data_IF_452375626516
#
_entry.id   IF_452375626516
#
_cell.length_a   1.000
_cell.length_b   1.000
_cell.length_c   1.000
_cell.angle_alpha   90.00
_cell.angle_beta   90.00
_cell.angle_gamma   90.00
#
_symmetry.space_group_name_H-M   'P 1'
#
loop_
_entity.id
_entity.type
_entity.pdbx_description
1 polymer ?
#
# COMPACT_ATOMS: atom_id res chain seq x y z
N UNK A 1 9.10 1.65 -0.56
CA UNK A 1 10.01 2.92 -1.01
C UNK A 1 9.47 3.47 -2.17
N UNK A 2 8.50 4.87 -1.76
CA UNK A 2 8.23 5.79 -2.98
C UNK A 2 8.85 7.29 -2.71
N UNK A 3 10.17 7.36 -2.36
CA UNK A 3 11.22 8.29 -2.86
C UNK A 3 10.95 8.61 -4.56
N UNK A 4 11.08 9.87 -4.73
CA UNK A 4 10.85 10.01 -6.04
C UNK A 4 12.04 9.61 -6.76
N UNK A 5 13.25 9.41 -6.27
CA UNK A 5 14.00 8.36 -7.38
C UNK A 5 13.86 6.88 -7.34
N UNK A 6 13.13 6.49 -6.72
CA UNK A 6 12.64 4.70 -6.44
C UNK A 6 11.57 5.04 -7.26
N UNK A 7 10.38 6.37 -7.31
CA UNK A 7 9.43 5.66 -8.57
C UNK A 7 9.62 6.19 -10.28
N UNK A 8 10.79 7.45 -10.09
CA UNK A 8 11.46 7.47 -11.23
C UNK A 8 12.29 6.43 -12.34
N UNK A 9 13.05 5.42 -11.05
CA UNK A 9 13.79 4.09 -11.85
C UNK A 9 12.51 3.20 -12.41
N UNK A 10 11.43 2.93 -11.23
CA UNK A 10 10.37 2.16 -11.74
C UNK A 10 9.81 2.27 -12.52
N UNK A 11 9.33 3.90 -13.19
CA UNK A 11 8.81 4.06 -14.28
C UNK A 11 9.97 4.07 -15.55
N UNK A 12 11.02 4.04 -15.27
CA UNK A 12 12.36 4.26 -16.40
C UNK A 12 12.61 2.69 -16.87
N UNK A 13 12.49 1.71 -16.15
CA UNK A 13 12.57 0.18 -16.02
C UNK A 13 11.03 -0.49 -16.78
N UNK A 14 9.69 0.43 -16.62
CA UNK A 14 8.87 0.37 -17.34
C UNK A 14 8.49 -0.09 -19.39
N UNK A 15 9.29 0.57 -19.49
CA UNK A 15 9.92 0.58 -21.15
C UNK A 15 10.21 -0.90 -21.48
N UNK A 16 11.56 -1.40 -20.66
CA UNK A 16 11.89 -2.85 -20.72
C UNK A 16 10.88 -3.90 -20.79
N UNK A 17 10.13 -3.69 -19.82
CA UNK A 17 8.62 -4.71 -19.20
C UNK A 17 7.92 -4.40 -20.67
N UNK A 18 7.43 -3.59 -20.94
CA UNK A 18 6.62 -3.48 -22.52
C UNK A 18 7.14 -4.07 -23.75
N UNK A 19 8.86 -3.61 -23.94
CA UNK A 19 9.23 -4.31 -25.01
C UNK A 19 9.38 -6.06 -24.72
N UNK A 20 9.22 -6.85 -23.46
CA UNK A 20 9.66 -8.08 -23.35
C UNK A 20 8.37 -8.61 -23.53
N UNK A 21 7.10 -7.87 -22.91
CA UNK A 21 5.81 -8.43 -23.36
C UNK A 21 5.15 -8.09 -24.90
N UNK A 22 5.71 -7.27 -25.48
CA UNK A 22 5.63 -7.37 -26.80
C UNK A 22 6.48 -8.37 -27.80
N UNK A 23 7.27 -8.67 -27.32
CA UNK A 23 8.06 -9.61 -27.70
C UNK A 23 7.84 -11.37 -27.29
N UNK A 24 6.74 -11.37 -26.59
CA UNK A 24 6.04 -13.14 -26.37
C UNK A 24 5.34 -13.07 -27.90
N UNK A 25 5.54 -14.90 -28.55
CA UNK A 25 5.02 -15.09 -29.25
C UNK A 25 3.64 -15.60 -28.78
N UNK A 26 2.39 -15.44 -29.55
CA UNK A 26 1.01 -15.52 -28.68
C UNK A 26 0.27 -16.62 -29.90
N UNK A 27 1.49 -16.99 -30.82
CA UNK A 27 0.89 -18.01 -31.94
C UNK A 27 0.54 -19.11 -31.29
N UNK A 28 -1.23 -19.68 -31.47
CA UNK A 28 -1.60 -20.72 -30.79
C UNK A 28 -1.88 -20.49 -29.41
N UNK A 29 -1.83 -19.52 -28.69
CA UNK A 29 -2.39 -19.17 -27.22
C UNK A 29 -4.60 -19.53 -27.36
N UNK A 30 -5.18 -20.09 -26.04
CA UNK A 30 -6.25 -19.95 -25.67
C UNK A 30 -6.62 -18.18 -25.54
N UNK A 31 -7.96 -17.98 -25.53
CA UNK A 31 -8.41 -16.97 -25.40
C UNK A 31 -8.50 -16.19 -23.96
N UNK A 32 -8.15 -17.41 -22.90
CA UNK A 32 -7.67 -17.21 -21.67
C UNK A 32 -6.36 -16.83 -21.27
N UNK A 33 -5.71 -17.24 -22.23
CA UNK A 33 -3.98 -16.90 -22.09
C UNK A 33 -4.20 -15.34 -22.87
N UNK A 34 -4.32 -15.07 -23.90
CA UNK A 34 -4.84 -13.57 -24.53
C UNK A 34 -5.41 -12.68 -23.65
N UNK A 35 -6.00 -13.22 -23.04
CA UNK A 35 -6.86 -11.72 -21.90
C UNK A 35 -5.89 -11.51 -20.76
N UNK A 36 -5.09 -12.83 -20.34
CA UNK A 36 -4.12 -12.54 -19.40
C UNK A 36 -3.09 -11.65 -19.76
N UNK A 37 -2.40 -11.76 -20.84
CA UNK A 37 -1.54 -11.09 -21.44
C UNK A 37 -2.05 -9.10 -21.76
N UNK A 38 -3.75 -9.15 -22.13
CA UNK A 38 -3.61 -7.93 -22.21
C UNK A 38 -4.45 -7.61 -20.76
N UNK A 39 -4.94 -8.03 -19.71
CA UNK A 39 -4.85 -7.41 -18.22
C UNK A 39 -3.22 -7.43 -17.64
N UNK A 40 -1.90 -7.84 -18.19
CA UNK A 40 -0.75 -7.62 -17.71
C UNK A 40 -0.82 -6.01 -18.85
N UNK A 41 -1.11 -5.96 -19.62
CA UNK A 41 -0.79 -4.92 -20.48
C UNK A 41 -1.62 -3.46 -19.76
N UNK A 42 -2.82 -4.14 -19.75
CA UNK A 42 -3.57 -2.83 -18.52
C UNK A 42 -3.09 -2.21 -17.58
N UNK A 43 -2.01 -3.56 -16.71
CA UNK A 43 -1.79 -2.62 -15.55
C UNK A 43 -0.74 -2.00 -15.85
N UNK A 44 0.20 -2.35 -16.85
CA UNK A 44 1.39 -1.62 -16.88
C UNK A 44 1.20 -0.04 -17.16
N UNK A 45 -0.32 -0.32 -18.64
CA UNK A 45 -0.56 1.13 -18.79
C UNK A 45 -1.24 1.58 -17.31
N UNK A 46 -1.97 1.48 -16.68
CA UNK A 46 -2.23 1.72 -15.32
C UNK A 46 -1.06 2.88 -14.52
N UNK A 47 0.33 1.99 -14.68
CA UNK A 47 0.99 2.22 -13.50
C UNK A 47 1.61 3.61 -14.08
N UNK A 48 2.13 3.44 -15.58
CA UNK A 48 2.53 4.78 -16.54
C UNK A 48 1.94 6.16 -16.06
N UNK A 49 -0.05 5.38 -16.27
CA UNK A 49 -0.72 6.66 -16.04
C UNK A 49 -0.97 7.28 -14.28
N UNK A 50 -0.47 6.38 -13.58
CA UNK A 50 -0.10 6.72 -11.90
C UNK A 50 0.81 7.57 -11.80
N UNK A 51 1.96 7.54 -12.45
CA UNK A 51 3.41 7.87 -12.19
C UNK A 51 3.14 9.27 -13.19
N UNK A 52 2.67 9.33 -14.26
CA UNK A 52 2.48 10.57 -15.15
C UNK A 52 1.24 11.22 -14.94
N UNK A 53 0.44 11.20 -14.40
CA UNK A 53 -0.85 11.94 -14.72
C UNK A 53 -1.24 11.98 -12.99
N UNK A 54 -2.05 10.81 -12.29
CA UNK A 54 -2.40 10.92 -10.95
C UNK A 54 -1.61 11.52 -10.18
N UNK A 55 0.00 10.57 -10.06
CA UNK A 55 0.74 10.85 -8.73
C UNK A 55 -0.02 10.94 -7.81
N UNK A 56 -0.35 9.53 -7.03
CA UNK A 56 -1.21 9.72 -6.19
C UNK A 56 -0.38 9.97 -4.55
N UNK A 57 1.25 9.71 -4.65
CA UNK A 57 1.67 9.80 -3.61
C UNK A 57 2.47 10.92 -3.46
N UNK A 58 1.83 12.04 -4.25
CA UNK A 58 2.66 13.74 -4.32
C UNK A 58 1.21 14.53 -4.00
N UNK A 59 -0.13 13.72 -3.87
CA UNK A 59 -1.81 14.57 -3.81
C UNK A 59 -2.36 14.09 -2.87
N UNK A 60 -2.47 12.66 -2.13
CA UNK A 60 -3.68 12.06 -2.12
C UNK A 60 -3.16 11.74 -0.55
N UNK A 61 -2.72 12.24 1.05
CA UNK A 61 -2.76 11.67 2.00
C UNK A 61 -3.15 10.06 2.32
N UNK A 62 -4.49 9.86 1.51
CA UNK A 62 -4.97 8.36 1.80
C UNK A 62 -4.33 7.62 1.42
N UNK A 63 -3.43 7.92 -0.25
CA UNK A 63 -2.50 6.95 -0.48
C UNK A 63 -1.31 6.20 0.73
N UNK A 64 -1.26 7.03 1.73
CA UNK A 64 -0.45 6.00 2.80
C UNK A 64 -1.11 5.40 3.65
N UNK A 65 -2.72 5.47 3.65
CA UNK A 65 -3.05 4.43 4.51
C UNK A 65 -2.79 3.37 4.52
N UNK A 66 -2.36 2.76 5.87
CA UNK A 66 -1.41 1.32 5.72
C UNK A 66 -2.54 -0.18 6.77
N UNK A 67 -3.46 0.52 7.74
CA UNK A 67 -4.17 -0.23 8.44
C UNK A 67 -5.27 -0.21 8.10
N UNK A 68 -5.83 -1.27 7.97
CA UNK A 68 -7.11 -1.77 7.64
C UNK A 68 -7.92 -2.50 8.74
N UNK A 69 -9.11 -2.12 9.62
CA UNK A 69 -9.87 -3.01 10.74
C UNK A 69 -10.85 -4.19 10.08
N UNK A 70 -11.25 -4.10 8.53
CA UNK A 70 -12.42 -4.16 8.18
C UNK A 70 -12.04 -4.78 6.61
N UNK A 71 -12.59 -5.70 6.24
CA UNK A 71 -12.31 -6.32 4.74
C UNK A 71 -13.04 -5.48 3.80
N UNK A 72 -12.38 -4.79 3.08
CA UNK A 72 -13.05 -4.11 1.93
C UNK A 72 -13.80 -5.43 1.11
N UNK A 73 -15.25 -4.76 0.79
CA UNK A 73 -16.29 -5.65 -0.02
C UNK A 73 -16.43 -4.78 -1.22
N UNK A 74 -14.98 -4.04 -1.67
CA UNK A 74 -15.27 -3.62 -2.84
C UNK A 74 -14.04 -4.09 -3.80
N UNK A 75 -13.70 -5.06 -4.66
CA UNK A 75 -12.71 -5.59 -5.76
C UNK A 75 -12.16 -4.79 -5.99
N UNK A 76 -12.25 -3.69 -6.56
CA UNK A 76 -11.34 -2.09 -7.21
C UNK A 76 -10.51 -2.15 -6.05
N UNK A 77 -10.05 -2.30 -4.83
CA UNK A 77 -9.19 -2.27 -4.27
C UNK A 77 -8.27 -3.68 -3.75
N UNK A 78 -8.63 -4.38 -4.39
CA UNK A 78 -7.96 -5.89 -4.62
C UNK A 78 -6.62 -5.97 -5.52
N UNK A 79 -6.50 -5.14 -6.29
CA UNK A 79 -5.11 -4.77 -7.25
C UNK A 79 -3.97 -4.76 -6.35
N UNK A 80 -2.86 -5.03 -7.10
CA UNK A 80 -1.55 -5.04 -6.22
C UNK A 80 -1.30 -3.38 -5.70
N UNK A 81 -1.37 -3.67 -4.31
CA UNK A 81 -0.99 -1.85 -3.35
C UNK A 81 0.53 -1.84 -3.86
N UNK A 82 0.75 -0.48 -3.63
CA UNK A 82 2.13 -0.42 -3.76
C UNK A 82 3.09 -0.68 -2.47
N UNK A 83 2.53 -0.59 -1.65
CA UNK A 83 2.81 -0.74 -0.12
C UNK A 83 2.21 -1.31 0.47
N UNK A 84 3.00 -1.79 1.47
CA UNK A 84 2.34 -3.06 2.33
C UNK A 84 1.12 -2.76 3.17
N UNK A 85 0.37 -3.44 3.22
CA UNK A 85 -0.88 -3.36 4.07
C UNK A 85 -0.73 -4.40 5.35
N UNK A 86 -1.20 -3.77 6.34
CA UNK A 86 -1.53 -4.69 7.83
C UNK A 86 -2.88 -4.69 7.92
N UNK A 87 -3.62 -5.93 7.61
CA UNK A 87 -4.81 -6.45 7.20
C UNK A 87 -5.27 -6.81 8.87
N UNK A 88 -5.98 -6.09 9.67
CA UNK A 88 -5.97 -6.34 11.22
C UNK A 88 -7.10 -7.31 11.15
N UNK A 89 -8.22 -7.17 10.09
CA UNK A 89 -9.43 -8.78 10.12
C UNK A 89 -8.87 -9.56 9.56
N UNK A 90 -7.56 -9.83 9.35
CA UNK A 90 -6.99 -11.37 9.37
C UNK A 90 -6.55 -12.29 10.84
N UNK A 91 -6.59 -10.64 11.90
CA UNK A 91 -5.68 -11.43 12.94
C UNK A 91 -7.18 -11.65 13.99
N UNK A 92 -6.61 -12.92 14.80
CA UNK A 92 -7.80 -13.55 15.51
C UNK A 92 -7.14 -13.12 17.18
N UNK A 93 -7.65 -12.25 18.22
CA UNK A 93 -7.14 -11.81 19.13
C UNK A 93 -8.11 -13.03 20.23
N UNK A 94 -6.66 -13.33 21.99
CA UNK A 94 -5.59 -13.24 21.75
C UNK A 94 -4.66 -13.49 20.62
N UNK A 95 -4.22 -12.83 20.02
CA UNK A 95 -2.90 -13.12 19.47
C UNK A 95 -2.01 -14.51 19.56
N UNK A 96 -1.56 -15.47 18.55
CA UNK A 96 -0.71 -16.84 18.70
C UNK A 96 1.27 -15.91 18.57
N UNK A 97 1.79 -16.82 19.21
CA UNK A 97 3.00 -16.37 19.12
C UNK A 97 3.93 -15.64 17.76
N UNK A 98 3.26 -16.19 16.55
CA UNK A 98 3.78 -16.53 15.55
C UNK A 98 2.92 -15.57 14.45
N UNK A 99 1.80 -14.97 14.79
CA UNK A 99 0.63 -13.79 14.55
C UNK A 99 1.31 -12.43 15.15
N UNK A 100 1.94 -12.67 16.47
CA UNK A 100 2.43 -11.45 17.04
C UNK A 100 3.56 -11.28 16.13
N UNK A 101 4.62 -12.01 15.61
CA UNK A 101 5.34 -12.10 15.19
C UNK A 101 5.26 -11.68 13.49
N UNK A 102 4.64 -11.47 12.90
CA UNK A 102 3.83 -11.49 12.03
C UNK A 102 2.92 -10.01 11.82
N UNK A 103 1.87 -9.71 12.93
CA UNK A 103 2.09 -8.51 12.72
C UNK A 103 2.89 -7.30 13.20
N UNK A 104 3.91 -7.48 14.63
CA UNK A 104 5.15 -6.59 14.35
C UNK A 104 6.00 -6.53 13.30
N UNK A 105 6.30 -7.55 12.42
CA UNK A 105 7.07 -7.27 11.15
C UNK A 105 6.39 -6.49 10.18
N UNK A 106 5.26 -6.35 10.30
CA UNK A 106 4.08 -5.76 9.06
C UNK A 106 3.71 -4.13 9.38
N UNK A 107 4.01 -3.98 10.89
CA UNK A 107 3.58 -2.54 11.58
C UNK A 107 5.27 -1.80 11.46
N UNK A 108 6.66 -2.51 11.51
CA UNK A 108 7.77 -1.82 11.24
C UNK A 108 8.23 -0.91 10.26
N UNK A 109 7.62 -0.72 8.55
CA UNK A 109 7.87 -0.11 8.19
C UNK A 109 7.29 0.95 7.99
N UNK A 110 6.00 0.86 8.88
CA UNK A 110 5.10 2.00 8.88
C UNK A 110 5.93 3.21 9.26
N UNK A 111 6.84 3.69 10.16
CA UNK A 111 7.11 4.95 10.24
C UNK A 111 8.00 5.41 9.28
N UNK A 112 8.81 4.66 8.62
CA UNK A 112 9.85 5.14 7.38
C UNK A 112 9.11 5.38 6.28
N UNK A 113 7.34 4.95 5.72
CA UNK A 113 6.52 4.87 4.94
C UNK A 113 6.24 6.43 4.61
N UNK A 114 5.80 7.07 6.19
CA UNK A 114 5.14 8.52 6.67
C UNK A 114 6.06 9.36 6.59
N UNK A 115 7.37 8.85 6.90
CA UNK A 115 8.55 10.41 6.40
C UNK A 115 8.83 10.26 5.16
N UNK A 116 8.56 9.47 4.20
CA UNK A 116 8.20 9.66 2.89
C UNK A 116 7.30 10.53 2.26
N UNK A 117 5.92 10.12 2.74
CA UNK A 117 5.21 10.86 3.05
C UNK A 117 4.87 11.93 3.22
N UNK A 118 5.62 12.72 4.21
CA UNK A 118 5.78 14.02 4.95
C UNK A 118 6.81 15.21 3.45
N UNK A 119 7.73 13.97 2.95
CA UNK A 119 8.49 14.69 1.77
C UNK A 119 7.66 14.66 0.69
N UNK A 120 7.28 14.01 0.16
CA UNK A 120 6.38 13.70 -1.14
C UNK A 120 4.94 14.39 -1.05
N UNK A 121 3.89 15.03 -0.49
CA UNK A 121 2.78 14.89 -0.60
C UNK A 121 2.70 16.15 -0.63
N UNK A 122 3.24 16.98 -1.75
CA UNK A 122 3.51 18.69 -1.61
C UNK A 122 2.44 18.94 -2.90
N UNK A 123 1.51 18.08 -3.69
CA UNK A 123 0.43 18.39 -4.66
C UNK A 123 -0.42 19.17 -3.71
N UNK A 124 -1.20 20.06 -4.97
CA UNK A 124 -2.51 21.05 -4.71
C UNK A 124 -3.52 19.99 -4.70
N UNK A 125 -3.66 19.59 -4.59
CA UNK A 125 -5.31 18.64 -4.98
C UNK A 125 -6.55 19.19 -3.40
N UNK A 126 -7.08 19.54 -3.62
CA UNK A 126 -7.87 20.07 -2.11
C UNK A 126 -8.71 18.62 -1.69
N UNK A 127 -9.22 18.36 -2.61
CA UNK A 127 -10.46 17.71 -2.24
C UNK A 127 -9.69 16.32 -1.92
N UNK A 128 -8.82 15.74 -2.54
CA UNK A 128 -8.10 14.43 -1.64
C UNK A 128 -7.17 14.70 -0.38
N UNK A 129 -7.14 16.03 -0.19
CA UNK A 129 -6.49 16.44 1.19
C UNK A 129 -7.14 16.05 2.27
N UNK A 130 -9.00 17.28 1.78
CA UNK A 130 -9.90 17.11 2.72
C UNK A 130 -10.48 15.13 3.22
N UNK A 131 -10.26 14.52 2.16
CA UNK A 131 -11.30 13.27 2.51
C UNK A 131 -9.57 12.44 2.99
N UNK A 132 -8.65 12.58 2.08
CA UNK A 132 -7.32 11.57 2.89
C UNK A 132 -7.40 11.83 4.06
N UNK A 133 -7.11 13.60 4.90
CA UNK A 133 -7.17 13.58 6.35
C UNK A 133 -7.81 12.62 7.36
N UNK A 134 -9.27 12.57 6.59
CA UNK A 134 -10.08 11.72 7.50
C UNK A 134 -9.58 10.23 7.53
N UNK A 135 -9.39 10.05 6.55
CA UNK A 135 -8.33 8.39 6.00
C UNK A 135 -7.30 8.26 7.40
N UNK A 136 -6.23 9.34 7.50
CA UNK A 136 -4.83 9.48 8.05
C UNK A 136 -5.53 9.58 9.87
N UNK A 137 -6.73 10.31 10.15
CA UNK A 137 -7.09 10.19 11.62
C UNK A 137 -7.58 8.61 11.48
N UNK A 138 -8.74 8.14 10.81
CA UNK A 138 -9.08 6.67 10.87
C UNK A 138 -7.73 5.78 11.64
N UNK A 139 -6.48 5.71 11.12
CA UNK A 139 -5.72 5.40 11.05
C UNK A 139 -5.04 5.01 12.65
N UNK A 140 -5.11 6.51 12.84
CA UNK A 140 -4.30 6.63 14.24
C UNK A 140 -5.49 6.16 15.50
N UNK A 141 -6.60 6.37 15.17
CA UNK A 141 -7.79 5.82 15.74
C UNK A 141 -7.83 4.13 16.04
N UNK A 142 -7.63 3.35 14.81
CA UNK A 142 -7.11 2.06 14.70
C UNK A 142 -6.47 1.48 15.24
N UNK A 143 -5.21 2.34 15.34
CA UNK A 143 -3.81 2.29 16.31
C UNK A 143 -4.17 2.13 17.71
N UNK A 144 -4.73 2.92 18.34
CA UNK A 144 -5.11 3.59 19.57
C UNK A 144 -5.99 2.10 20.20
N UNK A 145 -6.97 1.48 19.10
CA UNK A 145 -7.57 0.32 19.65
C UNK A 145 -7.01 -1.09 19.86
N UNK A 146 -5.89 -0.73 18.63
CA UNK A 146 -4.53 -1.86 18.37
C UNK A 146 -3.74 -2.25 19.89
N UNK A 147 -3.71 -0.84 20.35
CA UNK A 147 -2.56 -0.71 21.48
C UNK A 147 -3.23 -1.48 22.53
N UNK A 148 -4.73 -1.46 23.10
CA UNK A 148 -5.46 -1.73 23.92
C UNK A 148 -5.36 -3.10 23.64
N UNK A 149 -6.04 -3.37 22.48
CA UNK A 149 -6.10 -5.34 21.89
C UNK A 149 -4.25 -5.85 22.19
N UNK A 150 -3.41 -5.21 22.17
CA UNK A 150 -1.83 -5.86 22.30
C UNK A 150 -1.33 -5.59 23.65
N UNK A 151 -1.90 -5.24 24.79
CA UNK A 151 -1.85 -4.57 25.80
C UNK A 151 -0.62 -5.56 26.58
N UNK A 152 -1.02 -7.37 26.56
CA UNK A 152 -0.99 -7.85 26.83
C UNK A 152 0.73 -8.84 26.15
N UNK A 153 0.61 -8.43 25.22
CA UNK A 153 1.40 -8.95 24.27
C UNK A 153 3.15 -8.39 24.33
N UNK A 154 3.95 -9.30 23.70
CA UNK A 154 5.27 -8.64 23.52
C UNK A 154 6.11 -7.52 23.65
N UNK A 155 6.62 -6.77 24.41
CA UNK A 155 7.37 -5.62 24.03
C UNK A 155 7.47 -5.17 22.90
N UNK A 156 7.90 -6.00 22.29
CA UNK A 156 8.15 -5.97 20.67
C UNK A 156 6.86 -5.05 19.80
N UNK A 157 5.99 -6.28 19.99
CA UNK A 157 4.76 -5.72 19.30
C UNK A 157 4.07 -4.37 19.68
N UNK A 158 4.33 -4.26 21.39
CA UNK A 158 4.11 -2.84 21.62
C UNK A 158 4.59 -1.85 20.88
N UNK A 159 6.14 -2.02 20.78
CA UNK A 159 6.76 -0.63 20.47
C UNK A 159 6.36 -0.50 18.98
N UNK A 160 6.42 -1.37 18.45
CA UNK A 160 5.81 -1.73 17.00
C UNK A 160 4.95 -0.27 16.46
N UNK A 161 3.37 -1.09 17.25
CA UNK A 161 2.42 -0.55 17.56
C UNK A 161 2.34 1.07 17.61
N UNK A 162 3.05 1.13 18.79
CA UNK A 162 3.46 2.60 19.45
C UNK A 162 4.09 3.76 18.27
N UNK A 163 4.93 3.55 17.61
CA UNK A 163 5.70 3.42 16.69
C UNK A 163 5.01 4.31 15.55
N UNK A 164 4.18 3.00 14.98
CA UNK A 164 3.44 3.21 13.67
C UNK A 164 2.27 4.28 14.20
N UNK A 165 1.60 4.19 15.23
CA UNK A 165 1.13 5.33 15.73
C UNK A 165 1.54 6.66 16.05
N UNK A 166 2.74 6.58 16.52
CA UNK A 166 3.53 8.08 16.37
C UNK A 166 3.57 8.62 15.15
N UNK A 167 3.89 7.93 14.20
CA UNK A 167 4.25 8.06 12.91
C UNK A 167 3.01 9.20 11.96
N UNK A 168 1.86 8.59 12.68
CA UNK A 168 0.44 9.51 11.70
C UNK A 168 0.07 10.11 12.32
#
# INVERSE_FOLDING_TARGET
DFTAATVARRHAELAGYRARLAAIDTTGWSIEQQVDLELVRAEMNGFDFDVRVLQPWVRDPAYYATVWEEQSDTPAHEGPTPHGIVDLWTYSFPLSTEDERRLTSELRPIPALLEQAQTNLTGNARDLWVTGTGTVRAQVKDLVDLETRVASNGAELRAAVAAARAAF
#
